data_IF_224381095956
#
_entry.id   IF_224381095956
#
_cell.length_a   1.000
_cell.length_b   1.000
_cell.length_c   1.000
_cell.angle_alpha   90.00
_cell.angle_beta   90.00
_cell.angle_gamma   90.00
#
_symmetry.space_group_name_H-M   'P 1'
#
loop_
_entity.id
_entity.type
_entity.pdbx_description
1 polymer ?
#
# COMPACT_ATOMS: atom_id res chain seq x y z
N UNK A 1 -8.99 40.71 21.19
CA UNK A 1 -8.35 40.56 20.72
C UNK A 1 -7.98 40.47 20.55
N UNK A 2 -7.24 39.78 20.31
CA UNK A 2 -6.83 39.58 19.89
C UNK A 2 -6.64 38.62 20.12
N UNK A 3 -7.01 37.67 19.90
CA UNK A 3 -6.53 37.16 19.90
C UNK A 3 -6.44 36.21 19.10
N UNK A 4 -6.73 36.53 18.46
CA UNK A 4 -7.11 36.03 17.56
C UNK A 4 -5.77 35.90 17.34
N UNK A 5 -5.82 36.61 17.19
CA UNK A 5 -4.96 36.48 16.29
C UNK A 5 -3.88 35.67 16.27
N UNK A 6 -3.66 34.94 16.90
CA UNK A 6 -2.99 34.82 16.84
C UNK A 6 -3.07 33.62 16.70
N UNK A 7 -3.41 33.20 15.92
CA UNK A 7 -3.36 32.39 16.01
C UNK A 7 -3.01 31.59 15.13
N UNK A 8 -3.08 32.52 14.85
CA UNK A 8 -2.70 31.87 14.10
C UNK A 8 -2.07 31.55 13.55
N UNK A 9 -1.79 31.95 13.56
CA UNK A 9 -0.51 31.89 12.81
C UNK A 9 -0.32 30.61 13.21
N UNK A 10 -0.26 30.74 13.25
CA UNK A 10 0.19 29.43 13.24
C UNK A 10 0.13 28.50 12.88
N UNK A 11 -0.25 28.70 12.77
CA UNK A 11 -0.69 28.14 12.21
C UNK A 11 -0.33 27.24 11.08
N UNK A 12 0.16 27.79 11.31
CA UNK A 12 -0.20 27.42 11.16
C UNK A 12 0.58 26.57 10.20
N UNK A 13 1.20 26.73 9.98
CA UNK A 13 2.04 26.03 9.96
C UNK A 13 1.87 25.82 9.83
N UNK A 14 2.65 25.47 9.99
CA UNK A 14 2.83 25.06 9.37
C UNK A 14 2.97 24.14 9.15
N UNK A 15 2.35 24.08 9.15
CA UNK A 15 2.56 23.45 8.60
C UNK A 15 2.85 22.81 7.49
N UNK A 16 2.53 23.61 7.48
CA UNK A 16 2.60 23.64 6.00
C UNK A 16 3.88 23.18 5.53
N UNK A 17 4.34 22.98 5.80
CA UNK A 17 5.29 22.95 5.32
C UNK A 17 5.65 21.76 5.27
N UNK A 18 5.69 21.75 5.61
CA UNK A 18 6.26 20.67 5.56
C UNK A 18 5.91 20.08 4.80
N UNK A 19 5.17 20.46 4.09
CA UNK A 19 5.24 19.34 4.10
C UNK A 19 5.31 18.99 2.68
N UNK A 20 5.75 20.15 2.44
CA UNK A 20 5.62 19.97 0.55
C UNK A 20 7.05 19.12 0.35
N UNK A 21 7.71 19.51 0.91
CA UNK A 21 8.91 18.95 -0.14
C UNK A 21 9.19 17.59 -0.28
N UNK A 22 8.84 17.69 1.43
CA UNK A 22 8.57 15.59 1.60
C UNK A 22 7.72 15.19 0.85
N UNK A 23 6.66 16.11 0.51
CA UNK A 23 5.80 14.92 -0.01
C UNK A 23 6.40 14.12 -1.21
N UNK A 24 6.52 14.89 -2.16
CA UNK A 24 6.76 14.23 -3.61
C UNK A 24 8.13 12.62 -3.02
N UNK A 25 8.41 13.09 -2.42
CA UNK A 25 9.30 11.40 -2.13
C UNK A 25 8.65 10.69 -0.91
N UNK A 26 7.93 11.22 -0.53
CA UNK A 26 7.48 10.67 0.52
C UNK A 26 6.33 9.96 -0.06
N UNK A 27 5.90 9.65 -0.92
CA UNK A 27 4.52 9.05 -1.51
C UNK A 27 4.79 7.50 -1.63
N UNK A 28 5.67 6.94 -0.37
CA UNK A 28 5.99 5.60 -0.39
C UNK A 28 4.99 5.16 1.00
N UNK A 29 4.70 4.10 0.76
CA UNK A 29 3.94 2.95 2.01
C UNK A 29 4.41 1.44 1.53
N UNK A 30 4.77 0.64 2.61
CA UNK A 30 4.83 -0.22 2.87
C UNK A 30 3.77 -0.99 3.44
N UNK A 31 3.49 -2.22 2.44
CA UNK A 31 2.04 -2.70 2.99
C UNK A 31 2.69 -4.31 2.98
N UNK A 32 1.72 -5.20 3.88
CA UNK A 32 2.09 -6.91 3.68
C UNK A 32 0.62 -7.31 3.31
N UNK A 33 0.51 -8.15 2.85
CA UNK A 33 -1.10 -9.08 3.15
C UNK A 33 -0.80 -10.55 2.98
N UNK A 34 -1.99 -11.10 3.46
CA UNK A 34 -1.50 -12.63 3.52
C UNK A 34 -2.85 -13.46 3.01
N UNK A 35 -2.83 -14.25 2.43
CA UNK A 35 -3.97 -14.81 1.95
C UNK A 35 -3.50 -16.38 1.80
N UNK A 36 -4.78 -17.22 1.31
CA UNK A 36 -4.71 -18.65 1.86
C UNK A 36 -5.39 -18.79 -0.03
N UNK A 37 -5.24 -20.22 -0.36
CA UNK A 37 -5.57 -20.53 -1.36
C UNK A 37 -5.03 -22.20 -1.70
N UNK A 38 -5.45 -22.99 -2.47
CA UNK A 38 -5.51 -24.57 -2.99
C UNK A 38 -4.01 -24.55 -3.72
N UNK A 39 -3.15 -23.51 -3.61
CA UNK A 39 -1.71 -23.44 -4.56
C UNK A 39 -0.96 -22.14 -3.74
N UNK A 40 0.22 -22.26 -4.04
CA UNK A 40 0.98 -21.54 -3.80
C UNK A 40 0.58 -20.09 -4.52
N UNK A 41 0.43 -20.38 -6.02
CA UNK A 41 0.28 -19.36 -6.31
C UNK A 41 -1.25 -18.76 -6.08
N UNK A 42 -1.62 -19.40 -6.04
CA UNK A 42 -3.31 -19.01 -5.70
C UNK A 42 -3.14 -18.29 -4.43
N UNK A 43 -2.66 -18.59 -3.39
CA UNK A 43 -2.25 -18.03 -2.16
C UNK A 43 -1.51 -16.94 -2.58
N UNK A 44 -0.96 -16.69 -3.11
CA UNK A 44 0.18 -15.61 -3.41
C UNK A 44 -0.34 -14.39 -4.16
N UNK A 45 -1.85 -14.44 -4.84
CA UNK A 45 -2.84 -13.77 -5.52
C UNK A 45 -3.27 -13.25 -4.56
N UNK A 46 -4.16 -13.81 -3.69
CA UNK A 46 -4.97 -13.29 -2.40
C UNK A 46 -4.23 -12.77 -1.57
N UNK A 47 -3.35 -12.89 -1.35
CA UNK A 47 -2.17 -12.34 -0.75
C UNK A 47 -1.80 -10.76 -1.15
N UNK A 48 -1.47 -11.00 -2.88
CA UNK A 48 -1.26 -9.57 -3.15
C UNK A 48 -2.39 -8.90 -3.31
N UNK A 49 -3.89 -9.35 -3.59
CA UNK A 49 -4.98 -8.69 -3.18
C UNK A 49 -4.99 -7.80 -1.91
N UNK A 50 -4.58 -8.32 -1.19
CA UNK A 50 -4.52 -7.61 0.60
C UNK A 50 -3.94 -6.39 0.63
N UNK A 51 -2.61 -6.91 0.32
CA UNK A 51 -1.64 -5.32 0.25
C UNK A 51 -2.09 -4.32 -0.51
N UNK A 52 -3.18 -5.07 -1.93
CA UNK A 52 -3.82 -3.23 -2.61
C UNK A 52 -4.74 -2.91 -2.35
N UNK A 53 -5.43 -3.68 -1.62
CA UNK A 53 -6.60 -3.20 -0.76
C UNK A 53 -6.49 -2.26 0.37
N UNK A 54 -5.09 -2.73 1.01
CA UNK A 54 -4.61 -1.98 1.89
C UNK A 54 -3.96 -0.64 1.52
N UNK A 55 -3.89 -0.23 0.21
CA UNK A 55 -3.18 0.88 -0.13
C UNK A 55 -3.92 1.43 -0.71
N UNK A 56 -5.02 0.99 -1.94
CA UNK A 56 -5.49 1.69 -2.97
C UNK A 56 -6.61 0.96 -3.55
N UNK A 57 -8.10 1.04 -2.72
CA UNK A 57 -9.07 0.64 -3.97
C UNK A 57 -8.71 0.79 -5.30
N UNK A 58 -8.51 1.85 -5.93
CA UNK A 58 -8.22 2.15 -6.94
C UNK A 58 -7.91 1.47 -7.89
N UNK A 59 -6.00 1.19 -7.37
CA UNK A 59 -5.28 0.80 -7.79
C UNK A 59 -5.81 -1.24 -7.86
N UNK A 60 -6.94 -1.72 -6.85
CA UNK A 60 -6.59 -2.79 -6.55
C UNK A 60 -8.16 -3.42 -8.11
N UNK A 61 -8.41 -1.87 -7.89
CA UNK A 61 -9.48 -2.80 -9.23
C UNK A 61 -9.22 -2.10 -10.29
N UNK A 62 -8.13 -1.25 -10.49
CA UNK A 62 -7.80 -1.41 -11.88
C UNK A 62 -6.89 -2.87 -12.38
N UNK A 63 -6.13 -3.20 -11.19
CA UNK A 63 -5.33 -4.43 -11.26
C UNK A 63 -6.21 -5.84 -11.73
N UNK A 64 -7.24 -5.79 -11.51
CA UNK A 64 -8.32 -6.65 -11.64
C UNK A 64 -8.62 -6.71 -12.82
N UNK A 65 -8.81 -5.40 -13.59
CA UNK A 65 -9.76 -5.26 -14.66
C UNK A 65 -8.12 -5.33 -15.65
N UNK A 66 -7.06 -5.27 -15.14
CA UNK A 66 -6.03 -5.26 -16.32
C UNK A 66 -5.44 -6.79 -16.68
N UNK A 67 -5.94 -7.69 -15.77
CA UNK A 67 -5.35 -8.98 -16.09
C UNK A 67 -4.71 -9.91 -14.44
N UNK A 68 -4.74 -9.21 -13.76
CA UNK A 68 -4.59 -9.34 -12.24
C UNK A 68 -2.96 -10.44 -12.49
N UNK A 69 -1.59 -9.08 -12.80
CA UNK A 69 -0.80 -10.25 -12.92
C UNK A 69 0.16 -9.77 -11.64
N UNK A 70 0.85 -10.82 -10.87
CA UNK A 70 1.48 -10.76 -9.95
C UNK A 70 2.80 -10.37 -9.43
N UNK A 71 4.09 -9.43 -9.54
CA UNK A 71 3.19 -8.07 -8.62
C UNK A 71 2.66 -7.09 -9.59
N UNK A 72 1.75 -6.49 -9.61
CA UNK A 72 1.59 -5.24 -9.89
C UNK A 72 0.58 -4.44 -8.94
N UNK A 73 1.13 -3.10 -9.25
CA UNK A 73 -0.03 -2.15 -8.45
C UNK A 73 0.12 -0.74 -9.57
N UNK A 74 -1.39 -1.43 -10.36
CA UNK A 74 -1.56 -0.15 -11.56
C UNK A 74 -1.53 1.39 -10.49
N UNK A 75 -0.81 2.67 -11.02
CA UNK A 75 -0.33 3.66 -10.55
C UNK A 75 0.23 3.57 -9.79
N UNK A 76 1.23 2.47 -8.97
CA UNK A 76 2.85 2.74 -8.08
C UNK A 76 3.68 2.04 -8.45
N UNK A 77 4.60 2.35 -8.40
CA UNK A 77 6.41 1.72 -8.31
C UNK A 77 6.35 0.71 -7.59
N UNK A 78 6.66 -0.59 -7.66
CA UNK A 78 7.03 -1.13 -6.87
C UNK A 78 8.45 -1.61 -6.46
N UNK A 79 8.89 -2.23 -5.20
CA UNK A 79 10.08 -2.28 -5.02
C UNK A 79 10.01 -3.45 -3.76
N UNK A 80 10.98 -3.41 -3.44
CA UNK A 80 11.18 -4.44 -2.12
C UNK A 80 10.68 -5.73 -2.02
N UNK A 81 9.84 -6.51 -3.17
CA UNK A 81 8.70 -7.58 -2.95
C UNK A 81 9.49 -8.79 -2.15
N UNK A 82 8.85 -9.55 -1.38
CA UNK A 82 9.33 -10.27 -0.49
C UNK A 82 7.74 -11.02 0.03
N UNK A 83 8.36 -12.41 -0.10
CA UNK A 83 7.16 -13.34 0.39
C UNK A 83 7.52 -14.46 0.78
N UNK A 84 6.74 -15.14 1.68
CA UNK A 84 6.90 -16.87 2.16
C UNK A 84 5.30 -17.46 1.91
N UNK A 85 5.64 -18.94 1.98
CA UNK A 85 4.55 -19.18 2.37
C UNK A 85 4.84 -20.88 3.05
N UNK A 86 3.31 -21.60 3.51
CA UNK A 86 3.56 -22.69 3.69
C UNK A 86 2.47 -23.52 4.46
N UNK A 87 2.46 -24.31 4.04
CA UNK A 87 0.82 -25.53 4.18
C UNK A 87 0.69 -24.84 5.52
N UNK A 88 -1.09 -25.74 4.85
CA UNK A 88 -2.04 -25.00 6.65
C UNK A 88 -3.12 -25.29 6.10
N UNK A 89 -3.79 -25.93 6.47
CA UNK A 89 -5.04 -26.53 6.78
C UNK A 89 -5.38 -27.10 5.42
N UNK A 90 -6.10 -26.99 4.85
CA UNK A 90 -6.83 -26.93 3.86
C UNK A 90 -6.00 -26.66 2.14
N UNK A 91 -4.45 -25.80 2.55
CA UNK A 91 -3.40 -25.58 0.91
C UNK A 91 -2.24 -24.59 1.74
N UNK A 92 -2.28 -23.40 0.91
CA UNK A 92 -1.27 -22.74 1.29
C UNK A 92 -1.93 -21.72 1.92
N UNK A 93 -0.74 -21.00 2.33
CA UNK A 93 -0.84 -19.65 3.30
C UNK A 93 0.23 -18.76 3.10
N UNK A 94 0.15 -17.70 2.16
CA UNK A 94 1.05 -16.63 1.96
C UNK A 94 1.20 -15.86 2.43
N UNK A 95 2.25 -14.63 2.78
CA UNK A 95 1.66 -13.71 2.99
C UNK A 95 3.11 -12.93 1.70
N UNK A 96 2.99 -11.84 1.33
CA UNK A 96 3.44 -10.84 0.30
C UNK A 96 3.58 -9.27 1.24
N UNK A 97 4.79 -8.30 0.54
CA UNK A 97 5.46 -7.58 1.20
C UNK A 97 5.39 -6.80 -0.25
N UNK A 98 5.29 -5.45 0.29
CA UNK A 98 6.09 -4.98 -0.79
C UNK A 98 6.04 -3.08 -0.64
N UNK A 99 6.94 -2.03 -1.06
CA UNK A 99 6.99 -0.80 -1.03
C UNK A 99 6.49 -0.44 -2.22
N UNK A 100 5.39 0.84 -1.91
CA UNK A 100 4.61 1.15 -2.83
C UNK A 100 4.64 2.43 -3.11
N UNK A 101 5.48 3.12 -4.52
CA UNK A 101 5.63 4.55 -4.33
C UNK A 101 4.92 5.26 -5.74
N UNK A 102 4.08 5.78 -5.73
CA UNK A 102 3.73 6.81 -6.19
C UNK A 102 4.67 8.03 -7.12
#
# INVERSE_FOLDING_TARGET
>A
MKFLRVMLPALAFAGALMAAGLSAEAQCVTKRGEGTGGSVDNAKFQAWEAVLQATDWGSWASFMAGGAKVPSAPGYKISNVRSACRGGGLGQICWMQAKLCK
#
